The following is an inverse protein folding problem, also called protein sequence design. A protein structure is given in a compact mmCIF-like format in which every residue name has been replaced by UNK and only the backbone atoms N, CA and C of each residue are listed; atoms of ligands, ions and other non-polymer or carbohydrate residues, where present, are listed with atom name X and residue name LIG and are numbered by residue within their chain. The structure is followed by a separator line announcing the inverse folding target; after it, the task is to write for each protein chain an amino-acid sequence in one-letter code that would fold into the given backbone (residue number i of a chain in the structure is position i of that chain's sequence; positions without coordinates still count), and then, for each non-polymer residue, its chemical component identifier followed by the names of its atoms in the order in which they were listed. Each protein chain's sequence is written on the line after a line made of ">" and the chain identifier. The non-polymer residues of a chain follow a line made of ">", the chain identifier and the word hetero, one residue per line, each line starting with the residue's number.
data_IF_465042045285
#
_entry.id   IF_465042045285
#
_cell.length_a   1.000
_cell.length_b   1.000
_cell.length_c   1.000
_cell.angle_alpha   90.00
_cell.angle_beta   90.00
_cell.angle_gamma   90.00
#
_symmetry.space_group_name_H-M   'P 1'
#
loop_
_entity.id
_entity.type
_entity.pdbx_description
1 polymer ?
#
# COMPACT_ATOMS: atom_id res chain seq x y z
N UNK A 1 23.17 9.07 13.38
CA UNK A 1 23.99 10.13 12.13
C UNK A 1 23.91 8.79 11.60
N UNK A 2 23.89 9.51 10.09
CA UNK A 2 24.05 8.47 9.03
C UNK A 2 25.53 8.32 8.59
N UNK A 3 26.49 7.34 8.68
CA UNK A 3 27.55 7.10 8.13
C UNK A 3 27.56 6.63 6.15
N UNK A 4 29.17 6.84 6.31
CA UNK A 4 29.63 6.01 4.96
C UNK A 4 28.55 4.80 4.99
N UNK A 5 28.51 3.84 3.99
CA UNK A 5 28.22 2.38 4.11
C UNK A 5 29.43 1.39 4.43
N UNK A 6 30.33 2.24 3.97
CA UNK A 6 31.69 1.28 4.50
C UNK A 6 31.88 1.33 5.39
N UNK A 7 31.03 1.69 6.78
CA UNK A 7 31.40 1.93 8.08
C UNK A 7 30.22 0.86 8.66
N UNK A 8 29.80 0.75 8.05
CA UNK A 8 28.56 -0.59 8.51
C UNK A 8 29.15 -1.67 8.96
N UNK A 9 29.35 -2.02 9.76
CA UNK A 9 29.39 -3.83 10.27
C UNK A 9 28.46 -4.31 10.73
N UNK A 10 27.49 -4.60 10.20
CA UNK A 10 26.37 -6.06 10.77
C UNK A 10 26.93 -7.09 11.06
N UNK A 11 26.39 -7.38 12.12
CA UNK A 11 27.06 -8.95 12.74
C UNK A 11 26.07 -9.82 12.21
N UNK A 12 26.48 -11.01 12.08
CA UNK A 12 25.47 -12.31 12.08
C UNK A 12 23.97 -11.99 11.90
N UNK A 13 23.50 -11.87 12.99
CA UNK A 13 22.46 -11.71 13.57
C UNK A 13 21.23 -10.60 12.92
N UNK A 14 22.12 -9.57 12.19
CA UNK A 14 21.95 -8.21 11.96
C UNK A 14 20.54 -8.55 10.90
N UNK A 15 19.90 -8.02 10.52
CA UNK A 15 18.21 -7.95 10.05
C UNK A 15 18.94 -7.00 8.69
N UNK A 16 19.22 -6.70 7.21
CA UNK A 16 19.29 -6.00 6.48
C UNK A 16 18.21 -5.62 5.55
N UNK A 17 18.10 -4.21 5.65
CA UNK A 17 16.95 -3.48 4.39
C UNK A 17 17.41 -2.58 3.80
N UNK A 18 17.23 -2.55 2.51
CA UNK A 18 17.20 -1.51 1.18
C UNK A 18 16.67 -0.71 1.49
N UNK A 19 16.47 0.85 1.14
CA UNK A 19 16.16 2.09 0.66
C UNK A 19 16.25 3.09 -0.17
N UNK A 20 16.14 2.56 -1.20
CA UNK A 20 16.76 3.89 -2.26
C UNK A 20 15.78 5.15 -1.74
N UNK A 21 16.72 5.49 -1.89
CA UNK A 21 16.68 7.49 -2.27
C UNK A 21 16.44 7.95 -3.20
N UNK A 22 14.93 8.23 -3.42
CA UNK A 22 14.59 8.79 -5.01
C UNK A 22 14.46 9.80 -4.63
N UNK A 23 15.42 11.10 -5.53
CA UNK A 23 15.60 12.03 -5.74
C UNK A 23 15.28 12.97 -6.98
N UNK A 24 15.11 14.35 -7.09
CA UNK A 24 14.99 15.17 -8.48
C UNK A 24 15.57 14.53 -9.80
N UNK A 25 17.23 14.62 -9.05
CA UNK A 25 18.49 14.60 -9.76
C UNK A 25 18.17 12.43 -10.07
N UNK A 26 17.99 12.03 -9.79
CA UNK A 26 17.81 10.38 -10.10
C UNK A 26 16.74 10.16 -11.07
N UNK A 27 15.93 10.72 -11.28
CA UNK A 27 14.97 11.62 -12.75
C UNK A 27 15.39 11.45 -14.07
N UNK A 28 16.23 12.38 -13.94
CA UNK A 28 16.80 12.71 -15.25
C UNK A 28 17.66 11.86 -16.30
N UNK A 29 18.41 11.07 -15.28
CA UNK A 29 19.46 9.65 -15.88
C UNK A 29 19.31 8.84 -14.52
N UNK A 30 18.33 7.71 -13.96
CA UNK A 30 18.62 7.06 -12.94
C UNK A 30 19.49 5.96 -13.02
N UNK A 31 20.72 4.91 -12.30
CA UNK A 31 21.61 4.27 -12.14
C UNK A 31 20.43 3.08 -12.43
N UNK A 32 19.38 3.28 -11.93
CA UNK A 32 18.38 2.08 -11.67
C UNK A 32 16.76 2.73 -11.13
N UNK A 33 15.40 1.94 -11.47
CA UNK A 33 14.43 2.02 -11.34
C UNK A 33 13.75 1.26 -10.34
N UNK A 34 13.05 1.93 -9.42
CA UNK A 34 12.09 1.44 -8.67
C UNK A 34 11.12 0.19 -9.44
N UNK A 35 10.75 -1.10 -9.29
CA UNK A 35 9.71 -1.44 -9.86
C UNK A 35 9.72 -1.67 -11.17
N UNK A 36 11.04 -1.34 -12.61
CA UNK A 36 11.04 -0.68 -13.80
C UNK A 36 10.33 0.37 -13.76
N UNK A 37 9.37 1.12 -13.12
CA UNK A 37 8.84 2.74 -12.93
C UNK A 37 9.21 3.89 -12.71
N UNK A 38 8.41 4.84 -12.95
CA UNK A 38 9.19 5.97 -12.90
C UNK A 38 10.36 6.44 -11.99
N UNK A 39 10.33 5.86 -10.37
CA UNK A 39 11.04 6.42 -9.32
C UNK A 39 12.61 6.21 -9.87
N UNK A 40 13.19 6.68 -10.04
CA UNK A 40 14.55 6.67 -10.22
C UNK A 40 15.94 6.83 -8.75
N UNK A 41 16.96 6.01 -8.89
CA UNK A 41 17.64 6.27 -7.76
C UNK A 41 19.00 5.60 -8.42
N UNK A 42 20.33 6.82 -7.51
CA UNK A 42 21.33 6.28 -7.90
C UNK A 42 21.96 6.51 -6.36
N UNK A 43 21.42 6.58 -5.45
CA UNK A 43 21.62 6.68 -3.54
C UNK A 43 20.64 5.31 -3.24
N UNK A 44 21.73 4.75 -2.27
CA UNK A 44 20.53 3.56 -1.27
C UNK A 44 20.95 4.00 0.43
N UNK A 45 20.28 3.46 0.96
CA UNK A 45 20.24 3.95 2.31
C UNK A 45 19.95 1.87 3.05
N UNK A 46 20.96 1.88 3.40
CA UNK A 46 21.03 0.22 4.20
C UNK A 46 20.65 0.62 5.86
N UNK A 47 19.52 -0.13 5.61
CA UNK A 47 19.17 0.00 7.25
C UNK A 47 19.80 -1.50 7.99
N UNK A 48 20.72 -1.81 9.18
CA UNK A 48 21.01 -2.45 9.95
C UNK A 48 20.30 -2.64 10.86
N UNK A 49 19.19 -3.64 11.39
CA UNK A 49 18.72 -3.71 12.58
C UNK A 49 19.21 -5.09 13.65
N UNK A 50 19.25 -4.78 15.04
CA UNK A 50 19.62 -5.76 15.68
C UNK A 50 18.40 -5.54 17.06
N UNK A 51 17.85 -6.44 17.20
CA UNK A 51 17.04 -6.00 18.15
C UNK A 51 16.03 -4.95 17.94
N UNK A 52 16.16 -3.60 18.69
CA UNK A 52 15.73 -2.74 18.90
C UNK A 52 16.40 -1.18 18.33
N UNK A 53 18.05 -1.79 18.21
CA UNK A 53 18.87 -0.72 17.98
C UNK A 53 18.86 -1.26 16.50
N UNK A 54 19.03 0.39 15.34
CA UNK A 54 19.13 0.34 14.24
C UNK A 54 20.68 1.46 13.54
N UNK A 55 21.28 0.63 13.28
CA UNK A 55 22.37 1.79 12.09
C UNK A 55 22.15 1.84 10.91
N UNK A 56 22.27 2.85 10.33
CA UNK A 56 21.66 3.49 9.11
C UNK A 56 23.71 3.40 8.04
N UNK A 57 23.50 2.82 7.19
CA UNK A 57 24.58 3.34 6.28
C UNK A 57 23.91 3.66 4.42
N UNK A 58 24.94 4.69 3.92
CA UNK A 58 24.31 5.05 2.87
C UNK A 58 25.84 5.42 1.38
N UNK A 59 25.24 4.89 0.76
CA UNK A 59 26.16 5.43 -0.62
C UNK A 59 25.73 4.98 -2.14
N UNK A 60 26.25 5.00 -2.79
CA UNK A 60 26.28 4.50 -4.73
C UNK A 60 25.86 2.79 -4.69
N UNK A 61 25.23 2.67 -5.62
CA UNK A 61 24.92 1.63 -5.87
C UNK A 61 26.01 0.30 -6.16
N UNK A 62 27.34 1.26 -6.58
CA UNK A 62 28.64 0.56 -6.33
C UNK A 62 29.57 0.55 -5.18
N UNK A 63 28.92 1.24 -4.70
CA UNK A 63 29.57 1.23 -2.79
C UNK A 63 29.13 0.08 -2.07
N UNK A 64 27.50 0.10 -2.35
CA UNK A 64 26.64 -1.33 -1.81
C UNK A 64 27.13 -2.46 -2.45
N UNK A 65 27.14 -2.72 -3.78
CA UNK A 65 28.30 -4.06 -4.25
C UNK A 65 29.44 -3.96 -4.02
N UNK A 66 30.69 -3.04 -3.33
CA UNK A 66 32.09 -3.25 -2.75
C UNK A 66 31.94 -3.89 -1.29
N UNK A 67 30.55 -3.26 -0.39
CA UNK A 67 30.49 -3.78 0.64
C UNK A 67 29.84 -4.72 0.95
N UNK A 68 28.45 -5.38 0.01
CA UNK A 68 28.03 -6.37 0.12
C UNK A 68 29.33 -7.62 -0.50
N UNK A 69 30.23 -7.48 -0.96
CA UNK A 69 31.64 -8.51 -1.50
C UNK A 69 31.98 -8.70 -0.12
N UNK A 70 32.18 -8.20 0.94
CA UNK A 70 32.58 -8.15 2.20
C UNK A 70 31.83 -8.91 3.46
N UNK A 71 30.38 -9.21 3.23
CA UNK A 71 29.55 -9.88 3.93
C UNK A 71 29.72 -11.57 3.48
N UNK A 72 29.04 -11.91 5.15
CA UNK A 72 28.46 -13.20 4.94
C UNK A 72 28.01 -13.78 3.62
N UNK A 73 27.77 -14.91 3.53
CA UNK A 73 27.06 -15.24 2.03
C UNK A 73 25.20 -15.31 2.69
N UNK A 74 24.62 -15.15 3.33
CA UNK A 74 23.63 -14.96 3.71
C UNK A 74 23.13 -13.45 3.54
N UNK A 75 24.01 -12.48 4.21
CA UNK A 75 23.98 -11.14 3.91
C UNK A 75 23.89 -10.58 2.75
N UNK A 76 24.52 -11.36 2.03
CA UNK A 76 25.17 -11.30 0.68
C UNK A 76 23.98 -11.55 -0.29
N UNK A 77 23.24 -12.74 -0.02
CA UNK A 77 22.25 -13.43 -0.50
C UNK A 77 20.96 -12.46 -0.91
N UNK A 78 20.97 -12.11 1.01
CA UNK A 78 19.64 -10.78 1.41
C UNK A 78 19.43 -9.74 0.40
N UNK A 79 21.08 -8.66 0.12
CA UNK A 79 21.12 -7.58 -0.31
C UNK A 79 20.95 -8.29 -2.03
N UNK A 80 21.43 -8.63 -2.66
CA UNK A 80 21.40 -9.06 -3.47
C UNK A 80 19.62 -9.79 -4.34
N UNK A 81 19.06 -10.64 -3.53
CA UNK A 81 17.76 -10.57 -3.17
C UNK A 81 16.60 -9.54 -3.29
N UNK A 82 16.92 -8.43 -2.27
CA UNK A 82 16.16 -7.51 -2.19
C UNK A 82 16.62 -6.29 -3.30
N UNK A 83 17.72 -5.95 -3.77
CA UNK A 83 18.50 -5.19 -4.70
C UNK A 83 17.31 -6.05 -6.42
N UNK A 84 17.14 -7.26 -6.49
CA UNK A 84 16.48 -7.36 -7.64
C UNK A 84 15.64 -7.22 -7.43
N UNK A 85 14.87 -7.59 -6.15
CA UNK A 85 12.90 -7.16 -6.19
C UNK A 85 12.87 -5.43 -5.81
N UNK A 86 13.81 -4.81 -5.59
CA UNK A 86 13.77 -3.43 -5.91
C UNK A 86 13.54 -2.74 -7.34
N UNK A 87 14.29 -3.56 -8.11
CA UNK A 87 14.36 -3.05 -9.27
C UNK A 87 13.30 -3.51 -10.63
N UNK A 88 13.16 -5.19 -10.12
CA UNK A 88 12.81 -5.80 -11.27
C UNK A 88 11.37 -5.30 -11.82
N UNK A 89 10.85 -5.21 -12.79
CA UNK A 89 9.04 -5.10 -13.34
C UNK A 89 8.52 -5.33 -12.72
N UNK A 90 7.48 -4.33 -11.98
CA UNK A 90 6.05 -5.00 -11.91
C UNK A 90 5.05 -5.50 -12.67
N UNK A 91 4.91 -6.70 -12.34
CA UNK A 91 4.34 -7.81 -12.85
C UNK A 91 2.90 -6.66 -12.82
N UNK A 92 1.81 -7.12 -13.84
CA UNK A 92 0.49 -6.58 -13.76
C UNK A 92 -0.02 -7.26 -12.49
N UNK A 93 -0.74 -5.99 -11.32
CA UNK A 93 -1.28 -6.95 -10.80
C UNK A 93 -3.22 -6.66 -10.94
N UNK A 94 -3.68 -7.90 -10.86
CA UNK A 94 -5.38 -8.19 -11.54
C UNK A 94 -5.30 -7.26 -12.81
N UNK A 95 -4.61 -7.64 -13.86
CA UNK A 95 -4.87 -7.17 -14.96
C UNK A 95 -4.49 -5.92 -15.29
N UNK A 96 -3.89 -4.59 -13.81
CA UNK A 96 -3.36 -3.32 -13.90
C UNK A 96 -1.65 -3.25 -13.93
N UNK A 97 -1.22 -2.60 -15.23
CA UNK A 97 -0.11 -2.19 -15.62
C UNK A 97 0.73 -1.28 -14.71
N UNK A 98 1.77 -1.56 -14.33
CA UNK A 98 2.06 -0.01 -13.31
C UNK A 98 3.02 0.83 -13.51
N UNK A 99 3.04 0.97 -15.40
CA UNK A 99 3.89 2.18 -16.50
C UNK A 99 2.88 3.49 -15.55
N UNK A 100 2.10 3.91 -15.32
CA UNK A 100 1.84 4.73 -14.04
C UNK A 100 1.47 4.47 -13.24
N UNK A 101 0.95 5.25 -12.49
CA UNK A 101 0.23 5.59 -10.60
C UNK A 101 -1.20 5.40 -11.32
N UNK A 102 -1.62 4.49 -9.93
CA UNK A 102 -3.09 3.80 -10.21
C UNK A 102 -3.75 4.39 -9.03
N UNK A 103 -4.67 5.18 -9.35
CA UNK A 103 -5.66 5.62 -8.32
C UNK A 103 -7.00 4.56 -8.10
N UNK A 104 -6.68 4.01 -6.80
CA UNK A 104 -7.77 2.91 -5.85
C UNK A 104 -9.27 3.38 -5.30
N UNK A 105 -10.51 4.12 -5.62
CA UNK A 105 -11.62 4.87 -5.31
C UNK A 105 -11.84 4.06 -3.84
N UNK A 106 -12.56 5.05 -3.11
CA UNK A 106 -12.75 4.41 -1.75
C UNK A 106 -14.28 4.50 -1.57
N UNK A 107 -15.39 3.40 -1.60
CA UNK A 107 -16.94 3.07 -1.59
C UNK A 107 -17.03 2.71 -0.73
N UNK A 108 -17.50 3.31 0.13
CA UNK A 108 -17.88 2.55 1.55
C UNK A 108 -19.55 2.81 1.31
N UNK A 109 -20.17 1.20 1.84
CA UNK A 109 -21.19 1.26 2.05
C UNK A 109 -21.91 0.77 3.15
N UNK A 110 -21.74 1.30 3.94
CA UNK A 110 -21.87 1.61 5.40
C UNK A 110 -23.11 3.02 5.69
N UNK A 111 -23.63 2.65 6.80
CA UNK A 111 -24.98 3.63 6.93
C UNK A 111 -23.96 5.16 7.49
N UNK A 112 -22.84 4.71 8.43
CA UNK A 112 -22.22 5.98 8.63
C UNK A 112 -21.62 6.87 7.85
N UNK A 113 -20.78 6.21 6.75
CA UNK A 113 -20.45 6.90 5.47
C UNK A 113 -21.05 8.12 4.67
N UNK A 114 -22.68 7.82 4.77
CA UNK A 114 -23.65 8.88 4.49
C UNK A 114 -24.17 9.72 5.64
N UNK A 115 -24.16 9.78 6.87
CA UNK A 115 -24.68 10.89 7.09
C UNK A 115 -23.74 12.36 7.86
N UNK A 116 -22.53 12.28 6.98
CA UNK A 116 -21.89 13.52 6.70
C UNK A 116 -22.21 14.59 5.97
N UNK A 117 -23.87 14.30 5.25
CA UNK A 117 -24.38 15.20 4.12
C UNK A 117 -25.43 14.69 3.60
N UNK A 118 -26.69 14.32 3.44
CA UNK A 118 -27.73 14.54 2.70
C UNK A 118 -27.81 13.23 1.27
N UNK A 119 -28.98 12.73 1.37
CA UNK A 119 -30.09 11.82 0.53
C UNK A 119 -29.02 10.58 0.41
N UNK A 120 -28.28 9.60 0.39
CA UNK A 120 -28.17 8.38 -0.34
C UNK A 120 -28.13 7.09 0.66
N UNK A 121 -28.99 6.59 1.45
CA UNK A 121 -28.94 5.42 2.01
C UNK A 121 -29.36 4.55 1.30
N UNK A 122 -29.07 4.22 -0.08
CA UNK A 122 -29.78 3.26 -1.11
C UNK A 122 -28.63 2.82 -2.13
N UNK A 123 -29.00 1.54 -2.15
CA UNK A 123 -28.29 0.71 -3.63
C UNK A 123 -27.71 1.40 -4.79
N UNK A 124 -28.76 1.92 -5.38
CA UNK A 124 -28.83 3.21 -6.70
C UNK A 124 -27.79 4.13 -6.29
N UNK A 125 -27.60 4.80 -5.55
CA UNK A 125 -26.87 5.73 -4.78
C UNK A 125 -25.30 5.49 -4.44
N UNK A 126 -25.16 3.75 -3.81
CA UNK A 126 -23.73 3.14 -3.88
C UNK A 126 -23.38 3.09 -5.56
N UNK A 127 -24.37 2.38 -6.18
CA UNK A 127 -23.87 2.52 -7.89
C UNK A 127 -23.75 3.70 -8.55
N UNK A 128 -24.17 4.77 -8.45
CA UNK A 128 -24.10 6.12 -8.34
C UNK A 128 -23.03 6.48 -8.27
N UNK A 129 -22.05 6.19 -7.24
CA UNK A 129 -20.99 6.71 -6.71
C UNK A 129 -20.45 6.20 -7.20
N UNK A 130 -20.17 4.88 -7.48
CA UNK A 130 -18.90 3.87 -7.82
C UNK A 130 -18.63 4.24 -9.04
N UNK A 131 -20.04 4.57 -10.26
CA UNK A 131 -19.74 5.28 -11.52
C UNK A 131 -19.42 6.52 -11.69
N UNK A 132 -19.06 7.57 -10.64
CA UNK A 132 -18.33 8.87 -10.59
C UNK A 132 -17.24 8.60 -10.05
N UNK A 133 -16.92 7.91 -9.56
CA UNK A 133 -15.16 6.89 -9.42
C UNK A 133 -14.60 6.83 -10.59
N UNK A 134 -15.22 5.85 -11.00
CA UNK A 134 -14.93 5.70 -12.26
C UNK A 134 -15.05 6.45 -13.41
N UNK A 135 -15.68 7.44 -14.12
CA UNK A 135 -15.79 8.66 -14.75
C UNK A 135 -14.35 9.66 -14.03
N UNK A 136 -14.01 9.53 -13.11
CA UNK A 136 -12.97 10.09 -12.81
C UNK A 136 -11.53 9.65 -13.01
N UNK A 137 -12.02 8.36 -13.37
CA UNK A 137 -10.52 7.26 -14.13
C UNK A 137 -9.64 6.56 -12.73
N UNK A 138 -10.74 6.43 -11.98
CA UNK A 138 -9.77 5.56 -10.83
C UNK A 138 -9.92 3.97 -11.32
N UNK A 139 -8.10 2.84 -11.47
CA UNK A 139 -8.16 1.64 -11.64
C UNK A 139 -8.71 0.93 -11.13
N UNK A 140 -9.12 0.97 -9.90
CA UNK A 140 -9.37 0.01 -9.00
C UNK A 140 -10.72 0.95 -7.86
N UNK A 141 -11.89 -0.11 -7.99
CA UNK A 141 -13.34 0.56 -7.03
C UNK A 141 -12.91 -0.09 -6.09
N UNK A 142 -12.84 0.10 -5.04
CA UNK A 142 -12.87 -0.35 -3.88
C UNK A 142 -13.98 -0.30 -2.55
N UNK A 143 -14.48 -1.55 -2.50
CA UNK A 143 -15.92 -1.80 -1.99
C UNK A 143 -16.00 -2.28 -0.46
N UNK A 144 -16.13 -1.80 0.69
CA UNK A 144 -16.18 -1.73 1.87
C UNK A 144 -17.95 -1.77 2.54
N UNK A 145 -17.90 -2.75 2.96
CA UNK A 145 -19.41 -3.11 4.01
C UNK A 145 -19.27 -2.85 5.09
N UNK A 146 -17.89 -3.03 5.72
CA UNK A 146 -17.66 -2.84 7.25
C UNK A 146 -16.52 -1.73 7.64
N UNK A 147 -16.99 -0.90 8.36
CA UNK A 147 -16.08 0.66 8.74
C UNK A 147 -14.61 -0.54 9.93
N UNK A 148 -13.82 0.25 8.86
CA UNK A 148 -12.37 0.10 9.91
C UNK A 148 -11.86 0.60 10.45
N UNK A 149 -12.81 2.26 11.00
CA UNK A 149 -11.81 2.99 11.35
C UNK A 149 -12.26 3.00 13.05
N UNK A 150 -11.30 3.37 14.25
CA UNK A 150 -10.75 3.33 15.01
C UNK A 150 -12.12 3.49 15.99
N UNK A 151 -12.91 2.60 16.55
CA UNK A 151 -13.86 2.61 17.59
C UNK A 151 -15.33 2.14 16.89
N UNK A 152 -15.01 1.35 15.52
CA UNK A 152 -16.22 0.59 15.04
C UNK A 152 -16.72 -0.49 15.39
N UNK A 153 -17.93 -0.77 15.50
CA UNK A 153 -18.51 -1.98 15.68
C UNK A 153 -18.26 -3.03 14.44
N UNK A 154 -17.53 -4.44 14.72
CA UNK A 154 -18.00 -5.33 13.72
C UNK A 154 -19.32 -5.59 13.15
N UNK A 155 -19.12 -5.76 11.81
CA UNK A 155 -20.93 -6.61 11.16
C UNK A 155 -20.70 -7.79 11.20
N UNK A 156 -21.45 -8.37 11.07
CA UNK A 156 -22.13 -10.02 10.72
C UNK A 156 -21.77 -10.08 9.02
N UNK A 157 -21.12 -11.05 9.04
CA UNK A 157 -20.65 -11.53 7.28
C UNK A 157 -21.85 -11.46 6.50
N UNK A 158 -22.81 -11.96 7.31
CA UNK A 158 -24.39 -11.57 6.30
C UNK A 158 -24.89 -10.79 5.96
N UNK A 159 -24.49 -9.67 6.96
CA UNK A 159 -24.92 -7.77 6.82
C UNK A 159 -23.84 -7.32 6.07
N UNK A 160 -22.48 -7.30 6.22
CA UNK A 160 -21.75 -7.08 5.14
C UNK A 160 -22.10 -7.56 3.83
N UNK A 161 -22.21 -8.56 3.38
CA UNK A 161 -22.49 -9.67 1.82
C UNK A 161 -23.81 -8.59 1.59
N UNK A 162 -24.88 -8.56 2.41
CA UNK A 162 -26.25 -7.82 1.78
C UNK A 162 -25.69 -5.98 1.63
N UNK A 163 -24.73 -5.53 2.06
CA UNK A 163 -24.10 -4.20 1.54
C UNK A 163 -23.47 -4.23 0.62
N UNK A 164 -22.55 -4.95 0.04
CA UNK A 164 -21.27 -5.45 -0.99
C UNK A 164 -21.88 -5.95 -2.00
N UNK A 165 -22.59 -7.08 -2.13
CA UNK A 165 -22.55 -7.57 -3.40
C UNK A 165 -23.53 -7.24 -4.64
N UNK A 166 -24.95 -6.80 -3.86
CA UNK A 166 -25.73 -5.86 -5.11
C UNK A 166 -25.32 -4.80 -5.96
N UNK A 167 -24.23 -4.16 -4.81
CA UNK A 167 -23.67 -3.09 -5.19
C UNK A 167 -22.29 -3.75 -6.42
N UNK A 168 -21.59 -4.50 -5.83
CA UNK A 168 -20.45 -5.21 -6.75
C UNK A 168 -21.23 -5.64 -8.08
N UNK A 169 -22.42 -6.53 -8.06
CA UNK A 169 -23.16 -7.00 -9.50
C UNK A 169 -23.80 -6.20 -10.17
N UNK A 170 -24.28 -4.90 -9.54
CA UNK A 170 -25.19 -3.73 -10.60
C UNK A 170 -23.59 -2.87 -10.64
N UNK A 171 -22.04 -3.37 -11.34
CA UNK A 171 -21.24 -2.41 -11.29
C UNK A 171 -20.67 -3.17 -12.02
N UNK A 172 -20.62 -4.69 -12.02
CA UNK A 172 -19.54 -5.84 -12.80
C UNK A 172 -20.89 -6.54 -13.73
N UNK A 173 -22.14 -6.18 -13.82
CA UNK A 173 -22.99 -6.16 -14.96
C UNK A 173 -22.50 -4.59 -16.33
N UNK A 174 -21.89 -4.00 -16.66
CA UNK A 174 -21.98 -3.94 -17.42
C UNK A 174 -19.62 -3.06 -17.86
N UNK A 175 -19.00 -3.09 -18.56
CA UNK A 175 -17.99 -2.82 -18.85
C UNK A 175 -17.30 -1.42 -18.28
N UNK A 176 -16.97 -1.31 -16.88
CA UNK A 176 -16.68 -0.38 -16.10
C UNK A 176 -15.42 0.15 -16.33
N UNK A 177 -14.36 -0.84 -16.52
CA UNK A 177 -13.10 0.57 -17.21
C UNK A 177 -11.89 0.04 -16.15
N UNK A 178 -12.65 -0.26 -15.15
CA UNK A 178 -12.00 -0.45 -13.62
C UNK A 178 -12.35 -1.83 -12.88
N UNK A 179 -10.95 -2.49 -12.14
CA UNK A 179 -11.18 -3.25 -11.60
C UNK A 179 -11.89 -3.20 -10.11
N UNK A 180 -12.70 -4.49 -9.88
CA UNK A 180 -13.39 -4.06 -8.23
C UNK A 180 -12.80 -4.53 -7.13
N UNK A 181 -12.56 -4.12 -6.43
CA UNK A 181 -11.77 -4.71 -4.71
C UNK A 181 -12.81 -4.90 -3.99
N UNK A 182 -13.18 -6.01 -3.30
CA UNK A 182 -13.70 -6.14 -2.15
C UNK A 182 -12.73 -6.01 -0.63
N UNK A 183 -12.97 -4.55 -0.31
CA UNK A 183 -12.17 -4.58 1.14
C UNK A 183 -13.21 -5.29 2.26
N UNK A 184 -12.80 -6.25 2.85
CA UNK A 184 -12.96 -7.37 3.88
C UNK A 184 -12.47 -8.01 3.97
N UNK A 185 -12.23 -8.57 6.01
CA UNK A 185 -11.44 -9.94 6.34
C UNK A 185 -12.16 -10.96 6.87
N UNK A 186 -13.33 -11.06 6.09
CA UNK A 186 -14.04 -12.38 6.18
C UNK A 186 -13.97 -13.33 5.27
N UNK A 187 -13.77 -14.50 4.90
CA UNK A 187 -13.88 -15.26 4.09
C UNK A 187 -14.65 -15.31 3.56
N UNK A 188 -16.06 -15.82 4.07
CA UNK A 188 -17.32 -15.75 3.71
C UNK A 188 -18.25 -14.78 2.23
N UNK A 189 -17.22 -13.31 3.11
CA UNK A 189 -17.93 -12.01 2.02
C UNK A 189 -16.58 -11.84 0.54
N UNK A 190 -15.59 -12.34 0.80
CA UNK A 190 -14.71 -12.58 0.07
C UNK A 190 -15.34 -13.05 -1.55
N UNK A 191 -15.52 -14.95 -0.83
CA UNK A 191 -16.46 -15.83 -1.56
C UNK A 191 -17.50 -15.21 -2.39
N UNK A 192 -18.34 -14.30 -1.39
CA UNK A 192 -19.37 -13.28 -2.25
C UNK A 192 -19.85 -12.47 -3.40
N UNK A 193 -18.03 -11.78 -2.71
CA UNK A 193 -17.82 -10.55 -3.50
C UNK A 193 -17.45 -10.89 -4.57
N UNK A 194 -16.06 -11.81 -4.80
CA UNK A 194 -15.66 -12.44 -6.35
C UNK A 194 -16.24 -13.11 -7.33
N UNK A 195 -17.82 -13.89 -6.59
CA UNK A 195 -18.47 -14.29 -7.55
C UNK A 195 -19.31 -13.38 -7.65
N UNK A 196 -19.87 -12.26 -7.66
CA UNK A 196 -20.09 -10.95 -7.84
C UNK A 196 -19.27 -10.33 -8.80
N UNK A 197 -18.57 -10.41 -8.81
CA UNK A 197 -17.35 -9.97 -10.08
C UNK A 197 -16.15 -8.90 -9.78
N UNK A 198 -15.87 -9.40 -7.72
CA UNK A 198 -14.94 -8.67 -7.50
C UNK A 198 -13.45 -9.56 -8.26
N UNK A 199 -12.57 -8.74 -8.03
CA UNK A 199 -11.04 -9.44 -9.22
C UNK A 199 -10.19 -9.37 -8.08
N UNK A 200 -9.98 -8.34 -6.80
CA UNK A 200 -8.84 -8.15 -5.94
C UNK A 200 -9.88 -8.45 -4.56
N UNK A 201 -9.09 -8.49 -3.67
CA UNK A 201 -9.35 -8.73 -2.08
C UNK A 201 -8.40 -7.98 -1.54
N UNK A 202 -9.05 -6.93 -0.53
CA UNK A 202 -8.34 -5.86 0.06
C UNK A 202 -8.54 -6.03 1.64
N UNK A 203 -7.53 -6.58 2.20
CA UNK A 203 -7.95 -7.17 3.55
C UNK A 203 -6.82 -6.45 4.33
N UNK A 204 -7.00 -5.63 5.47
CA UNK A 204 -6.16 -4.90 6.53
C UNK A 204 -6.26 -5.82 7.31
N UNK A 205 -6.30 -7.12 7.40
CA UNK A 205 -5.56 -7.97 8.74
C UNK A 205 -4.30 -8.89 7.51
N UNK A 206 -4.15 -8.70 6.38
CA UNK A 206 -3.44 -9.76 5.64
C UNK A 206 -3.57 -10.57 5.27
N UNK A 207 -4.80 -11.17 5.53
CA UNK A 207 -5.62 -13.20 5.59
C UNK A 207 -5.20 -13.78 6.72
N UNK A 208 -5.48 -12.60 7.99
CA UNK A 208 -4.67 -13.00 9.18
C UNK A 208 -6.24 -13.33 10.10
N UNK A 209 -6.89 -12.10 9.74
CA UNK A 209 -8.16 -11.99 10.68
C UNK A 209 -9.10 -13.16 10.48
N UNK A 210 -9.24 -13.60 9.75
CA UNK A 210 -10.14 -14.91 9.36
C UNK A 210 -9.28 -16.45 8.99
N UNK A 211 -9.50 -17.40 10.09
CA UNK A 211 -9.14 -18.51 9.53
C UNK A 211 -8.51 -18.89 8.70
N UNK A 212 -10.07 -18.67 7.57
CA UNK A 212 -10.01 -19.57 6.14
C UNK A 212 -9.97 -18.49 4.99
N UNK A 213 -9.66 -17.46 5.30
CA UNK A 213 -9.23 -15.88 4.38
C UNK A 213 -7.85 -16.46 3.47
N UNK A 214 -6.88 -17.17 4.37
CA UNK A 214 -6.29 -17.46 2.86
C UNK A 214 -6.10 -18.62 2.06
N UNK A 215 -7.20 -19.48 2.82
CA UNK A 215 -6.81 -20.90 1.69
C UNK A 215 -8.14 -20.67 0.37
N UNK A 216 -8.88 -19.76 1.11
CA UNK A 216 -9.84 -18.98 0.49
C UNK A 216 -9.35 -18.25 -1.19
N UNK A 217 -8.81 -17.40 -0.27
CA UNK A 217 -8.49 -16.49 -1.29
C UNK A 217 -7.34 -17.04 -2.53
N UNK A 218 -6.38 -17.72 -2.23
CA UNK A 218 -6.31 -18.85 -3.06
C UNK A 218 -6.41 -19.75 -4.03
N UNK A 219 -7.90 -20.25 -3.50
CA UNK A 219 -8.92 -21.01 -4.15
C UNK A 219 -9.44 -19.95 -5.35
N UNK A 220 -9.71 -18.90 -4.66
CA UNK A 220 -10.42 -18.00 -5.64
C UNK A 220 -9.98 -17.48 -6.72
N UNK A 221 -7.97 -17.20 -6.71
CA UNK A 221 -7.16 -17.13 -7.68
C UNK A 221 -7.02 -15.72 -8.26
N UNK A 222 -8.03 -14.66 -7.51
CA UNK A 222 -7.63 -13.26 -7.54
C UNK A 222 -6.43 -12.51 -7.13
N UNK A 223 -6.34 -11.48 -7.36
CA UNK A 223 -5.18 -10.03 -6.52
C UNK A 223 -5.86 -9.81 -5.20
N UNK A 224 -4.24 -9.93 -4.25
CA UNK A 224 -4.81 -9.75 -2.74
C UNK A 224 -4.05 -8.82 -2.56
N UNK A 225 -4.58 -7.83 -1.23
CA UNK A 225 -3.30 -6.37 -1.41
C UNK A 225 -3.99 -6.86 0.65
N UNK A 226 -2.40 -6.92 0.98
CA UNK A 226 -2.35 -7.40 2.59
C UNK A 226 -1.50 -6.04 3.03
N UNK A 227 -2.81 -5.74 3.77
CA UNK A 227 -1.91 -4.16 5.02
C UNK A 227 -1.35 -5.20 6.39
N UNK A 228 -0.35 -3.98 6.91
CA UNK A 228 -0.02 -4.40 8.09
C UNK A 228 -1.16 -4.11 9.00
N UNK A 229 -1.81 -4.12 10.35
CA UNK A 229 -2.59 -3.71 11.01
C UNK A 229 -1.73 -4.28 12.57
N UNK A 230 -1.84 -3.70 13.51
CA UNK A 230 -1.14 -4.14 14.71
C UNK A 230 -3.10 -3.61 15.60
N UNK A 231 -3.07 -5.48 16.37
CA UNK A 231 -4.24 -5.03 17.17
C UNK A 231 -5.62 -4.86 16.29
N UNK A 232 -6.58 -4.73 16.61
CA UNK A 232 -7.88 -5.07 16.35
C UNK A 232 -8.50 -2.84 16.34
N UNK A 233 -9.49 -2.84 15.29
CA UNK A 233 -10.06 -1.71 15.07
C UNK A 233 -10.21 -0.82 16.81
N UNK A 234 -11.01 -1.55 17.54
CA UNK A 234 -11.44 -0.81 18.79
C UNK A 234 -9.92 -1.14 19.77
N UNK A 235 -8.63 -1.29 19.64
CA UNK A 235 -7.95 -1.47 20.51
C UNK A 235 -6.28 -1.28 19.90
N UNK A 236 -6.03 -0.88 18.51
CA UNK A 236 -4.88 -0.54 18.01
C UNK A 236 -4.05 0.77 18.35
N UNK A 237 -5.31 1.77 18.98
CA UNK A 237 -4.27 2.69 18.84
C UNK A 237 -3.64 2.80 20.87
N UNK A 238 -3.68 1.71 21.46
CA UNK A 238 -3.60 1.79 22.92
C UNK A 238 -2.22 0.95 23.09
N UNK A 239 -1.54 0.46 22.37
CA UNK A 239 -0.67 -0.69 22.13
C UNK A 239 0.68 -0.35 21.36
N UNK A 240 0.51 0.38 20.41
CA UNK A 240 1.57 0.25 19.31
C UNK A 240 3.42 1.01 19.85
N UNK A 241 3.69 -0.43 20.20
CA UNK A 241 5.19 -0.09 20.91
C UNK A 241 6.54 -0.40 19.51
N UNK A 242 6.61 0.11 18.63
CA UNK A 242 8.05 0.14 17.45
C UNK A 242 9.33 0.54 17.86
N UNK A 243 10.61 -0.10 17.91
CA UNK A 243 11.86 0.46 17.85
C UNK A 243 11.98 0.83 16.39
N UNK A 244 11.69 0.17 15.47
CA UNK A 244 12.07 0.82 13.93
C UNK A 244 10.79 0.46 13.04
N UNK A 245 9.56 1.57 13.11
CA UNK A 245 8.36 1.00 12.69
C UNK A 245 8.26 0.30 10.66
N UNK A 246 9.36 1.36 10.24
CA UNK A 246 9.08 0.53 8.83
C UNK A 246 10.08 -0.53 8.37
N UNK A 247 11.23 -1.37 9.74
CA UNK A 247 11.53 -2.14 9.04
C UNK A 247 11.03 -3.40 10.16
N UNK A 248 10.02 -3.35 11.04
CA UNK A 248 9.31 -4.24 11.44
C UNK A 248 7.77 -4.56 10.83
N UNK A 249 7.33 -3.31 9.89
CA UNK A 249 6.19 -3.59 9.12
C UNK A 249 6.63 -4.10 8.30
N UNK A 250 7.92 -3.96 7.35
CA UNK A 250 8.48 -5.15 6.58
C UNK A 250 8.80 -6.48 6.73
N UNK A 251 9.27 -6.77 8.29
CA UNK A 251 8.96 -8.23 8.19
C UNK A 251 7.96 -8.91 8.16
N UNK A 252 6.54 -8.31 9.31
CA UNK A 252 5.23 -8.79 9.22
C UNK A 252 4.53 -8.89 7.90
N UNK A 253 5.20 -8.10 6.96
CA UNK A 253 4.47 -7.72 5.23
C UNK A 253 5.24 -9.22 4.61
N UNK A 254 6.67 -9.35 4.70
CA UNK A 254 7.65 -10.21 4.31
C UNK A 254 6.84 -11.85 4.49
N UNK A 255 6.96 -11.68 6.32
CA UNK A 255 6.21 -13.21 6.88
C UNK A 255 4.58 -13.39 6.06
N UNK A 256 3.98 -12.47 5.81
CA UNK A 256 2.51 -12.78 5.10
C UNK A 256 2.67 -13.18 3.32
N UNK A 257 3.66 -12.27 2.85
CA UNK A 257 3.60 -12.90 1.44
C UNK A 257 4.27 -14.51 1.23
N UNK A 258 5.50 -14.67 2.31
CA UNK A 258 5.58 -15.98 2.04
C UNK A 258 4.40 -17.26 2.35
N UNK A 259 3.71 -16.49 3.75
CA UNK A 259 2.45 -17.43 3.68
C UNK A 259 1.63 -17.85 2.76
N UNK A 260 1.44 -16.68 2.12
CA UNK A 260 0.84 -16.09 0.68
C UNK A 260 1.26 -17.64 -0.29
N UNK A 261 2.70 -17.77 -0.49
CA UNK A 261 3.36 -18.34 -1.68
C UNK A 261 3.30 -19.86 -1.24
N UNK A 262 3.30 -19.75 0.28
CA UNK A 262 3.19 -21.06 0.73
C UNK A 262 1.93 -21.88 0.36
N UNK A 263 0.72 -21.30 0.18
CA UNK A 263 -0.73 -21.36 0.21
C UNK A 263 -0.88 -21.60 -1.32
N UNK A 264 -0.03 -21.35 -2.32
CA UNK A 264 0.10 -20.91 -3.63
C UNK A 264 -0.53 -19.52 -4.27
N UNK A 265 -0.52 -18.67 -3.50
CA UNK A 265 -0.89 -17.25 -4.01
C UNK A 265 0.83 -16.70 -4.75
N UNK A 266 0.45 -16.96 -5.99
CA UNK A 266 1.87 -15.96 -6.32
C UNK A 266 2.05 -14.87 -6.13
N UNK A 267 3.49 -14.64 -5.95
CA UNK A 267 3.91 -13.08 -5.72
C UNK A 267 2.91 -11.86 -6.47
N UNK A 268 3.19 -12.49 -7.73
CA UNK A 268 2.48 -11.12 -9.01
C UNK A 268 1.27 -10.94 -8.43
N UNK A 269 0.39 -11.99 -7.73
CA UNK A 269 -0.98 -11.64 -7.45
C UNK A 269 -1.04 -11.02 -5.93
N UNK A 270 0.34 -10.27 -5.23
CA UNK A 270 0.32 -9.79 -4.28
C UNK A 270 0.72 -8.10 -4.29
N UNK A 271 -0.15 -7.53 -3.58
CA UNK A 271 0.36 -5.90 -3.55
C UNK A 271 0.29 -5.96 -1.83
N UNK A 272 1.05 -4.71 -1.00
CA UNK A 272 0.84 -4.18 -0.01
C UNK A 272 0.52 -2.99 0.50
N UNK A 273 -0.04 -2.92 1.53
CA UNK A 273 0.13 -1.37 2.09
C UNK A 273 0.24 -1.18 3.86
N UNK A 274 1.08 -0.65 3.74
CA UNK A 274 2.51 -0.44 5.42
C UNK A 274 1.13 0.47 6.12
N UNK A 275 0.26 0.58 6.04
CA UNK A 275 -1.19 0.60 6.90
C UNK A 275 -1.30 1.84 7.20
N UNK A 276 -1.13 2.83 7.12
CA UNK A 276 -1.31 4.09 7.66
C UNK A 276 -2.55 4.67 8.22
N UNK A 277 -2.40 4.73 9.73
CA UNK A 277 -3.32 5.34 10.46
C UNK A 277 -3.42 4.02 11.26
N UNK A 278 -3.09 2.69 10.87
CA UNK A 278 -3.39 1.40 11.89
C UNK A 278 -2.88 0.67 12.71
N UNK A 279 -2.93 1.19 14.02
CA UNK A 279 -2.47 1.36 15.43
C UNK A 279 -1.01 2.08 15.34
N UNK A 280 -0.75 2.80 14.90
CA UNK A 280 0.44 3.90 14.29
C UNK A 280 0.15 5.51 15.44
N UNK A 281 0.90 5.80 16.15
CA UNK A 281 1.63 7.20 16.22
C UNK A 281 1.28 7.94 15.16
N UNK A 282 1.79 9.39 15.91
CA UNK A 282 1.71 10.33 14.59
C UNK A 282 3.52 9.81 14.15
N UNK A 283 4.17 9.69 15.07
CA UNK A 283 5.66 9.33 14.76
C UNK A 283 5.90 8.27 13.70
N UNK A 284 5.66 7.31 14.46
CA UNK A 284 5.25 5.96 13.31
C UNK A 284 4.74 5.95 11.62
N UNK A 285 3.78 7.08 11.79
CA UNK A 285 3.13 7.31 10.10
C UNK A 285 4.13 7.88 9.83
N UNK A 286 4.93 8.90 10.43
CA UNK A 286 5.87 10.16 9.52
C UNK A 286 7.24 8.94 9.31
N UNK A 287 7.38 7.79 10.18
CA UNK A 287 8.72 7.25 9.74
C UNK A 287 8.29 6.32 8.98
N UNK A 288 7.14 5.67 8.44
CA UNK A 288 6.71 4.98 7.47
C UNK A 288 6.76 5.78 5.89
N UNK A 289 5.76 6.83 6.15
CA UNK A 289 5.62 7.51 4.80
C UNK A 289 6.72 8.32 4.40
N UNK A 290 8.15 8.76 5.10
CA UNK A 290 9.33 8.71 4.84
C UNK A 290 10.41 7.83 4.33
N UNK A 291 9.73 6.38 4.81
CA UNK A 291 10.57 5.08 4.40
C UNK A 291 9.72 4.57 3.45
N UNK A 292 8.81 4.66 2.55
CA UNK A 292 7.68 4.10 1.77
C UNK A 292 8.54 3.44 0.29
N UNK A 293 9.90 3.71 0.28
CA UNK A 293 10.99 3.25 -0.64
C UNK A 293 11.48 1.89 -0.65
N UNK A 294 11.70 1.59 0.89
CA UNK A 294 11.64 0.40 1.31
C UNK A 294 11.06 -0.59 1.37
N UNK A 295 9.45 -0.11 1.08
CA UNK A 295 8.60 -1.78 1.15
C UNK A 295 8.75 -2.52 -0.53
N UNK A 296 9.57 -1.67 -1.71
CA UNK A 296 9.52 -2.35 -2.77
C UNK A 296 10.69 -3.46 -2.41
N UNK A 297 11.79 -3.50 -1.65
CA UNK A 297 12.29 -4.71 -1.65
C UNK A 297 11.47 -5.45 -1.38
N UNK A 298 10.06 -5.71 -1.00
CA UNK A 298 9.49 -7.10 -0.99
C UNK A 298 8.99 -7.57 -1.96
N UNK A 299 8.81 -6.62 -3.21
CA UNK A 299 9.00 -7.34 -4.86
C UNK A 299 7.26 -7.13 -5.23
N UNK A 300 6.33 -6.48 -4.51
CA UNK A 300 5.17 -6.19 -4.39
C UNK A 300 4.89 -5.09 -5.40
N UNK A 301 3.54 -4.37 -5.45
CA UNK A 301 3.38 -3.36 -5.72
C UNK A 301 2.92 -3.00 -4.25
N UNK A 302 2.74 -1.51 -4.10
CA UNK A 302 2.54 -0.70 -3.25
C UNK A 302 1.55 -0.31 -3.42
N UNK A 303 0.52 -0.31 -2.14
CA UNK A 303 -0.67 0.67 -1.63
C UNK A 303 -0.09 1.59 -0.67
N UNK A 304 -0.65 2.75 -1.09
CA UNK A 304 -0.51 3.57 0.30
C UNK A 304 -2.08 4.06 0.18
N UNK A 305 -3.00 4.28 1.67
CA UNK A 305 -3.50 5.06 1.85
C UNK A 305 -3.64 6.44 2.95
N UNK A 306 -3.54 7.35 2.46
CA UNK A 306 -3.20 8.66 3.12
C UNK A 306 -4.24 9.68 3.08
N UNK A 307 -5.08 9.42 2.28
CA UNK A 307 -6.83 9.93 2.22
C UNK A 307 -7.60 10.10 3.68
N UNK A 308 -7.36 11.44 3.89
CA UNK A 308 -8.15 12.23 5.17
C UNK A 308 -7.90 11.63 6.35
N UNK A 309 -6.56 11.10 6.36
CA UNK A 309 -6.16 10.20 8.01
C UNK A 309 -5.96 11.13 8.63
N UNK A 310 -5.51 10.64 10.16
CA UNK A 310 -5.43 11.09 11.73
C UNK A 310 -4.65 12.24 11.69
N UNK A 311 -3.42 11.92 11.08
CA UNK A 311 -2.14 12.13 11.23
C UNK A 311 -1.81 13.13 10.71
N UNK A 312 -2.49 13.74 9.22
CA UNK A 312 -2.53 15.05 8.44
C UNK A 312 -3.37 16.12 9.60
N UNK A 313 -4.74 15.57 10.64
CA UNK A 313 -4.94 16.89 11.45
C UNK A 313 -4.12 17.36 12.58
N UNK A 314 -3.30 16.12 13.03
CA UNK A 314 -2.51 15.98 14.27
C UNK A 314 -1.50 16.99 13.71
N UNK A 315 -0.98 17.01 12.33
CA UNK A 315 0.02 18.39 12.13
C UNK A 315 -0.33 19.42 11.76
N UNK A 316 -1.44 19.47 11.14
CA UNK A 316 -2.30 21.06 10.03
C UNK A 316 -3.37 21.76 11.73
N UNK A 317 -3.70 20.91 12.46
CA UNK A 317 -4.64 21.38 13.06
C UNK A 317 -5.87 21.18 13.08
N UNK A 318 -6.13 20.83 11.30
CA UNK A 318 -7.42 20.37 10.61
C UNK A 318 -8.31 19.59 11.30
N UNK A 319 -9.08 19.40 12.02
CA UNK A 319 -10.21 18.41 12.93
C UNK A 319 -11.22 17.49 11.72
N UNK A 320 -11.42 18.16 11.05
CA UNK A 320 -12.53 17.74 9.93
C UNK A 320 -12.20 16.77 8.58
N UNK A 321 -12.31 15.49 8.75
CA UNK A 321 -11.42 14.25 7.80
C UNK A 321 -11.74 15.39 6.55
N UNK A 322 -12.81 15.65 5.94
CA UNK A 322 -13.47 16.37 4.68
C UNK A 322 -12.58 17.46 4.10
N UNK A 323 -12.13 18.12 5.03
CA UNK A 323 -11.23 19.19 4.72
C UNK A 323 -9.62 18.99 4.68
N UNK A 324 -9.54 17.89 4.84
CA UNK A 324 -8.10 17.23 4.72
C UNK A 324 -7.46 16.71 3.46
N UNK A 325 -7.84 17.07 2.10
CA UNK A 325 -7.93 16.91 1.30
C UNK A 325 -6.34 17.49 0.74
N UNK A 326 -5.94 18.87 0.99
CA UNK A 326 -4.35 19.43 0.12
C UNK A 326 -3.24 18.58 1.45
N UNK A 327 -3.51 18.12 2.23
CA UNK A 327 -2.49 17.59 3.53
C UNK A 327 -2.89 15.51 2.32
N UNK A 328 -3.92 14.98 2.14
CA UNK A 328 -3.76 13.87 1.16
C UNK A 328 -3.18 14.19 -0.21
N UNK A 329 -3.42 15.23 -0.68
CA UNK A 329 -3.01 14.70 -1.95
C UNK A 329 -0.96 15.52 -1.80
N UNK A 330 -0.85 16.02 -0.78
CA UNK A 330 0.82 16.10 -0.28
C UNK A 330 1.23 15.01 -0.18
N UNK A 331 0.60 14.12 0.59
CA UNK A 331 0.95 12.99 1.22
C UNK A 331 1.25 11.79 -0.14
N UNK A 332 0.19 11.88 -1.25
CA UNK A 332 0.31 11.24 -2.36
C UNK A 332 1.34 11.47 -3.36
N UNK A 333 1.24 12.70 -3.12
CA UNK A 333 2.91 13.34 -4.19
C UNK A 333 4.28 12.16 -3.56
N UNK A 334 4.16 12.72 -2.44
CA UNK A 334 5.25 12.02 -1.64
C UNK A 334 5.55 10.70 -1.72
N UNK A 335 4.19 9.66 -1.74
CA UNK A 335 4.33 8.30 -1.93
C UNK A 335 5.15 8.25 -3.16
N UNK A 336 4.34 9.13 -4.52
CA UNK A 336 4.71 8.92 -5.80
C UNK A 336 6.18 8.90 -6.26
N UNK A 337 6.84 10.56 -5.38
CA UNK A 337 8.12 10.20 -5.63
C UNK A 337 9.16 8.96 -4.63
N UNK A 338 8.24 8.22 -4.25
CA UNK A 338 8.94 7.27 -3.50
C UNK A 338 8.57 6.21 -4.13
N UNK A 339 7.88 5.92 -5.20
CA UNK A 339 7.51 5.00 -6.17
C UNK A 339 6.61 4.14 -6.45
N UNK A 340 5.76 4.30 -5.04
CA UNK A 340 4.09 3.66 -4.64
C UNK A 340 3.45 3.75 -5.81
N UNK A 341 3.44 2.54 -6.19
CA UNK A 341 2.54 2.47 -7.61
C UNK A 341 1.22 2.24 -7.26
N UNK A 342 0.38 2.25 -6.23
CA UNK A 342 -1.56 2.78 -5.94
C UNK A 342 -1.42 3.72 -4.72
N UNK A 343 -2.77 4.27 -4.81
CA UNK A 343 -3.36 5.15 -4.04
C UNK A 343 -4.56 5.23 -3.56
N UNK A 344 -4.94 4.75 -2.35
CA UNK A 344 -6.40 5.06 -2.32
C UNK A 344 -6.90 5.99 -1.76
N UNK A 345 -7.83 6.45 -2.07
CA UNK A 345 -8.44 7.95 -2.42
C UNK A 345 -10.08 7.71 -1.92
N UNK A 346 -10.45 9.08 -1.17
CA UNK A 346 -11.52 9.43 -1.17
C UNK A 346 -12.34 9.98 -2.24
N UNK A 347 -11.11 11.16 -2.83
CA UNK A 347 -11.62 12.38 -3.34
C UNK A 347 -10.81 12.00 -4.40
N UNK A 348 -11.35 11.14 -5.49
CA UNK A 348 -10.63 10.48 -7.19
C UNK A 348 -10.20 11.40 -7.81
N UNK A 349 -11.62 12.38 -8.53
CA UNK A 349 -10.85 13.46 -9.16
C UNK A 349 -9.82 14.62 -9.26
N UNK A 350 -9.93 14.77 -7.94
CA UNK A 350 -8.74 15.38 -7.14
C UNK A 350 -7.13 15.16 -6.95
N UNK A 351 -7.51 13.90 -6.66
CA UNK A 351 -6.38 12.70 -6.65
C UNK A 351 -5.46 12.58 -8.14
N UNK A 352 -6.92 12.55 -9.01
CA UNK A 352 -6.57 12.36 -10.60
C UNK A 352 -5.82 13.29 -11.13
N UNK A 353 -6.27 14.40 -10.66
CA UNK A 353 -5.71 16.07 -10.88
C UNK A 353 -4.56 16.12 -10.68
N UNK A 354 -4.30 16.02 -9.39
CA UNK A 354 -2.75 15.95 -8.41
C UNK A 354 -1.70 14.89 -9.41
N UNK A 355 -2.24 13.77 -9.49
CA UNK A 355 -1.66 12.66 -10.48
C UNK A 355 -1.33 12.78 -11.74
N UNK A 356 -1.73 13.46 -12.37
CA UNK A 356 -2.04 13.97 -13.53
C UNK A 356 -0.35 15.39 -13.96
N UNK A 357 -0.64 16.21 -12.65
CA UNK A 357 0.55 17.45 -13.08
C UNK A 357 1.52 16.80 -12.40
N UNK A 358 1.47 15.65 -11.52
CA UNK A 358 2.67 15.03 -10.94
C UNK A 358 3.36 14.31 -12.21
N UNK A 359 2.52 13.56 -12.83
CA UNK A 359 3.50 12.77 -14.06
C UNK A 359 3.81 13.56 -15.03
N UNK A 360 3.19 15.08 -15.60
CA UNK A 360 3.60 15.86 -16.59
C UNK A 360 4.91 16.39 -16.31
N UNK A 361 5.10 16.74 -14.69
CA UNK A 361 6.48 17.03 -14.79
C UNK A 361 7.50 16.21 -14.53
N UNK A 362 7.12 14.99 -14.30
CA UNK A 362 8.24 13.86 -13.99
C UNK A 362 8.25 12.93 -15.53
N UNK A 363 7.50 12.59 -16.57
CA UNK A 363 7.28 12.30 -17.87
C UNK A 363 7.53 13.09 -19.11
N UNK A 364 8.18 14.09 -18.70
CA UNK A 364 8.98 14.87 -19.98
C UNK A 364 10.70 14.73 -20.60
N UNK A 365 10.57 13.13 -20.04
CA UNK A 365 11.82 12.79 -20.83
C UNK A 365 12.18 12.39 -22.25
N UNK A 366 10.88 11.67 -23.01
CA UNK A 366 11.15 10.81 -24.02
C UNK A 366 9.65 11.53 -24.62
N UNK A 367 10.00 12.52 -25.73
CA UNK A 367 9.29 13.10 -26.65
C UNK A 367 8.67 14.24 -26.21
N UNK A 368 9.60 15.37 -26.32
CA UNK A 368 9.00 17.07 -26.99
C UNK A 368 10.43 17.25 -28.03
#
# INVERSE_FOLDING_TARGET
>A
MTTPLSDLHPTDRTALYLRPLCGAVALARPAARIGGAWAGFDQIEVVARDGCHSVTGRGSLDDLAAWAAGLGQDHRARIHGLLARLTDQRPPFAGICFDEPRIMGVLNVTPDSFSDGGDYATLEAAIARGREHVQAGVAILDIGGESTRPGSDPVAAAEEQRRVVPVIEALAAAPLGAVISIDSRKAEVMEKAVAAGASIINDVSALAGDHRALAVAADLGVGVILMHCQGEPKTMQAASAYHHPPAEIFDYLEGRIEACEAAGIARARIAIDPGIGFGKSLEHNLAILSHLSLFHGLGCAVLIGVSRKSFIGQLTGEQRPKARLPGSIAATVAGLNQGVQMVRAHDAAETRQAVEVWRALHGGGEGA
#
